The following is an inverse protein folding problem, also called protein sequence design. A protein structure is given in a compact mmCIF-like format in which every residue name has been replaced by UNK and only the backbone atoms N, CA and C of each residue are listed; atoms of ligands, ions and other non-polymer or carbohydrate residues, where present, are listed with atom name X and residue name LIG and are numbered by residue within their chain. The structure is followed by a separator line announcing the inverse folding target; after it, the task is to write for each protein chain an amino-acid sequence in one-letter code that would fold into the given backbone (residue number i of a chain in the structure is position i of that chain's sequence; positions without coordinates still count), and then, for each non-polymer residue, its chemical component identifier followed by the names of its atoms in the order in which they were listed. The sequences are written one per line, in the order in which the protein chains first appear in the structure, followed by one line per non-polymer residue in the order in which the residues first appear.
data_IF_556385078586
#
_entry.id   IF_556385078586
#
_cell.length_a   1.000
_cell.length_b   1.000
_cell.length_c   1.000
_cell.angle_alpha   90.00
_cell.angle_beta   90.00
_cell.angle_gamma   90.00
#
_symmetry.space_group_name_H-M   'P 1'
#
loop_
_entity.id
_entity.type
_entity.pdbx_description
1 polymer ?
#
# COMPACT_ATOMS: atom_id res chain seq x y z
N UNK A 1 -21.10 6.75 -52.72
CA UNK A 1 -20.45 7.06 -51.89
C UNK A 1 -20.29 8.48 -51.89
N UNK A 2 -20.16 9.05 -50.44
CA UNK A 2 -19.43 10.78 -50.26
C UNK A 2 -18.27 10.32 -50.76
N UNK A 3 -17.31 11.00 -51.07
CA UNK A 3 -15.74 11.11 -51.06
C UNK A 3 -15.57 11.81 -49.86
N UNK A 4 -15.40 11.41 -48.52
CA UNK A 4 -15.16 12.11 -47.86
C UNK A 4 -13.62 12.11 -47.87
N UNK A 5 -13.63 13.65 -47.52
CA UNK A 5 -12.34 14.38 -47.94
C UNK A 5 -11.03 13.81 -46.90
N UNK A 6 -10.65 12.76 -47.44
CA UNK A 6 -9.59 12.50 -46.47
C UNK A 6 -8.65 13.32 -45.60
N UNK A 7 -8.34 14.58 -45.88
CA UNK A 7 -7.72 15.75 -45.66
C UNK A 7 -8.35 15.88 -44.33
N UNK A 8 -9.60 16.37 -44.17
CA UNK A 8 -10.31 16.68 -43.31
C UNK A 8 -10.55 15.85 -42.06
N UNK A 9 -10.30 14.10 -42.59
CA UNK A 9 -9.73 13.56 -41.22
C UNK A 9 -8.64 13.39 -40.76
N UNK A 10 -7.55 13.31 -41.32
CA UNK A 10 -6.19 13.10 -40.56
C UNK A 10 -5.94 15.18 -39.89
N UNK A 11 -6.64 15.69 -40.06
CA UNK A 11 -6.34 17.00 -38.91
C UNK A 11 -7.59 16.68 -38.14
N UNK A 12 -8.78 15.96 -37.91
CA UNK A 12 -9.00 16.15 -37.20
C UNK A 12 -8.92 15.34 -35.90
N UNK A 13 -8.51 13.94 -36.33
CA UNK A 13 -7.87 13.29 -35.19
C UNK A 13 -6.71 13.67 -34.49
N UNK A 14 -5.94 14.37 -35.76
CA UNK A 14 -5.30 15.04 -34.45
C UNK A 14 -5.51 16.53 -33.71
N UNK A 15 -6.68 17.55 -34.28
CA UNK A 15 -6.95 18.36 -33.42
C UNK A 15 -7.82 17.37 -32.06
N UNK A 16 -8.93 16.46 -32.28
CA UNK A 16 -9.16 16.20 -31.16
C UNK A 16 -8.22 15.70 -30.30
N UNK A 17 -7.42 14.65 -31.18
CA UNK A 17 -6.36 13.64 -29.91
C UNK A 17 -5.38 15.18 -29.00
N UNK A 18 -5.09 16.16 -29.78
CA UNK A 18 -4.58 17.25 -29.06
C UNK A 18 -4.84 17.89 -27.75
N UNK A 19 -6.37 18.23 -28.16
CA UNK A 19 -7.36 18.59 -27.26
C UNK A 19 -7.64 18.07 -26.09
N UNK A 20 -7.63 16.54 -26.24
CA UNK A 20 -8.42 15.36 -25.13
C UNK A 20 -6.88 15.69 -24.31
N UNK A 21 -5.88 15.12 -25.01
CA UNK A 21 -4.38 15.90 -24.12
C UNK A 21 -4.64 16.90 -23.39
N UNK A 22 -4.50 18.22 -24.26
CA UNK A 22 -4.53 19.12 -22.95
C UNK A 22 -5.63 18.99 -22.03
N UNK A 23 -6.98 18.91 -22.08
CA UNK A 23 -7.69 18.73 -20.83
C UNK A 23 -7.18 17.81 -19.91
N UNK A 24 -7.04 16.90 -19.96
CA UNK A 24 -6.55 15.58 -19.41
C UNK A 24 -5.03 15.91 -18.63
N UNK A 25 -3.94 16.90 -19.13
CA UNK A 25 -3.25 17.33 -18.87
C UNK A 25 -3.71 18.25 -17.47
N UNK A 26 -4.63 19.08 -18.01
CA UNK A 26 -5.21 20.15 -16.80
C UNK A 26 -5.32 19.51 -15.95
N UNK A 27 -6.14 18.49 -16.02
CA UNK A 27 -6.69 17.50 -14.92
C UNK A 27 -5.92 16.37 -14.10
N UNK A 28 -4.56 16.12 -14.75
CA UNK A 28 -3.62 15.50 -14.99
C UNK A 28 -3.45 15.03 -12.68
N UNK A 29 -4.24 15.63 -11.73
CA UNK A 29 -3.88 15.74 -10.97
C UNK A 29 -5.14 15.40 -9.85
N UNK A 30 -6.36 15.57 -10.41
CA UNK A 30 -7.70 15.16 -10.35
C UNK A 30 -8.18 13.45 -10.45
N UNK A 31 -8.50 13.28 -9.15
CA UNK A 31 -8.94 11.60 -8.79
C UNK A 31 -10.49 11.30 -9.38
N UNK A 32 -10.37 11.81 -10.56
CA UNK A 32 -11.85 11.52 -11.26
C UNK A 32 -11.66 10.28 -11.71
N UNK A 33 -12.44 9.06 -11.44
CA UNK A 33 -12.07 7.72 -11.90
C UNK A 33 -13.09 7.96 -13.45
N UNK A 34 -12.38 8.02 -14.41
CA UNK A 34 -13.75 7.95 -15.49
C UNK A 34 -13.22 6.32 -16.31
N UNK A 35 -14.65 5.50 -16.67
CA UNK A 35 -14.64 4.40 -17.43
C UNK A 35 -13.55 3.34 -16.63
N UNK A 36 -13.14 3.27 -15.39
CA UNK A 36 -12.19 2.60 -14.84
C UNK A 36 -10.70 2.50 -14.82
N UNK A 37 -10.69 4.06 -15.33
CA UNK A 37 -8.95 4.48 -15.20
C UNK A 37 -9.11 5.30 -14.04
N UNK A 38 -7.99 5.37 -13.15
CA UNK A 38 -7.91 5.64 -12.14
C UNK A 38 -6.87 7.43 -12.04
N UNK A 39 -6.74 7.51 -13.22
CA UNK A 39 -6.01 8.76 -14.00
C UNK A 39 -6.59 8.84 -15.18
N UNK A 40 -7.05 10.44 -15.46
CA UNK A 40 -7.81 11.21 -16.72
C UNK A 40 -6.82 10.79 -17.48
N UNK A 41 -5.64 11.42 -17.63
CA UNK A 41 -4.03 11.23 -18.34
C UNK A 41 -3.67 9.81 -18.79
N UNK A 42 -4.16 9.01 -18.18
CA UNK A 42 -4.01 7.31 -18.79
C UNK A 42 -4.72 7.15 -20.15
N UNK A 43 -6.12 7.37 -19.69
CA UNK A 43 -7.18 7.56 -20.99
C UNK A 43 -6.95 8.36 -22.25
N UNK A 44 -6.52 9.51 -22.04
CA UNK A 44 -6.21 10.30 -23.10
C UNK A 44 -4.83 9.96 -23.75
N UNK A 45 -3.70 9.81 -23.28
CA UNK A 45 -2.76 9.13 -23.88
C UNK A 45 -3.02 7.65 -24.96
N UNK A 46 -4.06 6.85 -24.20
CA UNK A 46 -4.66 5.65 -25.15
C UNK A 46 -5.45 6.20 -25.88
N UNK A 47 -6.51 7.16 -25.88
CA UNK A 47 -6.78 7.66 -27.55
C UNK A 47 -6.14 8.90 -28.42
N UNK A 48 -5.06 8.89 -27.88
CA UNK A 48 -4.01 9.96 -28.71
C UNK A 48 -3.22 8.98 -29.34
N UNK A 49 -2.69 7.82 -28.56
CA UNK A 49 -2.16 6.56 -29.16
C UNK A 49 -3.32 5.81 -30.84
N UNK A 50 -4.55 5.62 -30.52
CA UNK A 50 -5.18 5.23 -30.87
C UNK A 50 -5.48 6.36 -32.03
N UNK A 51 -5.92 7.70 -31.63
CA UNK A 51 -6.24 7.83 -33.06
C UNK A 51 -4.74 8.65 -33.97
N UNK A 52 -3.63 8.65 -33.29
CA UNK A 52 -2.68 8.97 -33.69
C UNK A 52 -1.82 7.83 -34.83
N UNK A 53 -2.24 6.28 -34.45
CA UNK A 53 -1.80 5.42 -35.25
C UNK A 53 -2.73 5.11 -36.31
N UNK A 54 -3.89 5.28 -36.25
CA UNK A 54 -5.29 5.65 -37.41
C UNK A 54 -5.18 7.05 -38.57
N UNK A 55 -4.68 8.09 -37.58
CA UNK A 55 -3.78 9.01 -38.67
C UNK A 55 -2.65 8.98 -39.39
N UNK A 56 -1.65 8.66 -38.47
CA UNK A 56 -0.96 7.84 -39.65
C UNK A 56 -0.84 6.74 -40.45
N UNK A 57 -1.30 5.46 -40.16
CA UNK A 57 -1.68 4.58 -41.49
C UNK A 57 -2.11 5.10 -42.62
N UNK A 58 -3.42 6.08 -41.96
CA UNK A 58 -3.70 6.56 -43.41
C UNK A 58 -3.43 7.69 -44.34
N UNK A 59 -2.46 8.43 -43.73
CA UNK A 59 -1.89 9.34 -44.06
C UNK A 59 -0.03 8.33 -44.79
N UNK A 60 0.15 7.63 -44.56
CA UNK A 60 0.83 6.88 -45.25
C UNK A 60 0.87 6.30 -46.61
N UNK A 61 -0.94 5.38 -46.24
CA UNK A 61 -1.05 5.03 -47.55
C UNK A 61 -1.79 6.04 -48.83
N UNK A 62 -2.02 6.96 -47.85
CA UNK A 62 -2.73 8.27 -49.32
C UNK A 62 -1.27 8.76 -49.48
N UNK A 63 -0.30 8.59 -48.97
CA UNK A 63 1.20 9.54 -48.87
C UNK A 63 1.67 8.83 -50.26
N UNK A 64 2.18 6.70 -50.28
CA UNK A 64 2.33 6.37 -51.41
C UNK A 64 1.44 6.60 -52.57
N UNK A 65 0.25 6.87 -52.35
CA UNK A 65 -0.54 6.76 -53.64
C UNK A 65 -0.44 8.04 -54.22
N UNK A 66 0.29 9.30 -53.55
CA UNK A 66 0.19 10.91 -54.21
C UNK A 66 1.10 11.37 -54.19
N UNK A 67 2.77 10.51 -54.14
CA UNK A 67 4.04 10.91 -53.73
C UNK A 67 3.94 12.14 -53.19
N UNK A 68 3.59 11.64 -51.55
CA UNK A 68 3.69 12.67 -50.77
C UNK A 68 3.39 14.52 -50.86
N UNK A 69 2.84 14.66 -51.49
CA UNK A 69 2.30 16.27 -51.88
C UNK A 69 1.44 16.84 -50.60
N UNK A 70 1.38 18.02 -50.85
CA UNK A 70 0.33 18.77 -49.88
C UNK A 70 0.55 18.67 -48.43
N UNK A 71 1.82 17.83 -47.97
CA UNK A 71 2.41 18.23 -46.04
C UNK A 71 1.45 16.86 -45.77
N UNK A 72 1.19 16.23 -46.56
CA UNK A 72 0.63 15.08 -45.70
C UNK A 72 1.70 13.96 -45.59
N UNK A 73 2.83 14.10 -45.50
CA UNK A 73 3.97 13.38 -45.14
C UNK A 73 4.24 13.90 -43.75
N UNK A 74 3.82 15.64 -43.55
CA UNK A 74 3.89 16.74 -42.39
C UNK A 74 3.30 15.95 -41.35
N UNK A 75 1.65 15.52 -41.81
CA UNK A 75 0.43 15.12 -40.81
C UNK A 75 0.78 14.15 -40.48
N UNK A 76 1.60 12.85 -41.49
CA UNK A 76 1.77 11.76 -40.68
C UNK A 76 2.54 11.41 -39.92
N UNK A 77 3.95 12.34 -39.97
CA UNK A 77 4.71 12.90 -39.06
C UNK A 77 4.25 13.15 -37.41
N UNK A 78 3.41 13.59 -37.47
CA UNK A 78 2.52 14.94 -35.95
C UNK A 78 1.81 13.15 -35.82
N UNK A 79 1.00 12.92 -36.38
CA UNK A 79 -0.03 11.96 -36.05
C UNK A 79 0.97 10.61 -35.48
N UNK A 80 2.28 10.20 -36.21
CA UNK A 80 3.19 9.58 -35.33
C UNK A 80 3.84 9.69 -33.82
N UNK A 81 3.80 11.05 -34.01
CA UNK A 81 4.50 11.58 -32.57
C UNK A 81 3.08 11.74 -31.69
N UNK A 82 2.31 11.71 -32.10
CA UNK A 82 1.20 11.89 -31.20
C UNK A 82 0.54 10.17 -31.06
N UNK A 83 1.06 9.62 -31.30
CA UNK A 83 1.08 7.85 -31.72
C UNK A 83 2.13 7.24 -30.41
N UNK A 84 3.49 8.02 -30.68
CA UNK A 84 4.29 7.74 -29.03
C UNK A 84 3.94 8.94 -28.43
N UNK A 85 3.19 9.80 -28.36
CA UNK A 85 2.96 10.36 -26.65
C UNK A 85 3.01 9.49 -25.89
N UNK A 86 2.10 8.48 -25.64
CA UNK A 86 1.91 7.52 -24.58
C UNK A 86 2.56 6.70 -24.48
N UNK A 87 3.66 5.71 -24.99
CA UNK A 87 4.89 5.04 -25.11
C UNK A 87 5.54 6.38 -23.98
N UNK A 88 6.58 7.16 -25.24
CA UNK A 88 7.38 8.02 -24.51
C UNK A 88 6.70 8.81 -23.05
N UNK A 89 5.99 9.14 -22.74
CA UNK A 89 5.49 9.97 -21.40
C UNK A 89 5.34 8.75 -20.30
N UNK A 90 4.83 7.28 -20.52
CA UNK A 90 4.98 6.26 -19.81
C UNK A 90 5.75 5.20 -19.39
N UNK A 91 7.42 5.76 -20.52
CA UNK A 91 8.79 5.33 -20.12
C UNK A 91 8.92 6.22 -19.60
N UNK A 92 8.86 8.08 -19.75
CA UNK A 92 9.57 9.01 -18.70
C UNK A 92 9.10 8.96 -17.78
N UNK A 93 7.54 8.89 -17.15
CA UNK A 93 6.86 8.48 -15.73
C UNK A 93 7.74 7.28 -15.26
N UNK A 94 7.85 6.20 -15.85
CA UNK A 94 8.54 5.35 -15.12
C UNK A 94 10.21 5.26 -14.94
N UNK A 95 11.17 6.29 -15.67
CA UNK A 95 12.21 6.69 -15.62
C UNK A 95 12.40 7.73 -14.83
N UNK A 96 11.62 8.31 -14.30
CA UNK A 96 11.19 9.82 -13.44
C UNK A 96 10.55 8.94 -12.03
N UNK A 97 9.51 7.53 -12.21
CA UNK A 97 9.33 7.43 -11.14
C UNK A 97 10.25 7.01 -9.98
N UNK A 98 10.35 7.80 -8.55
CA UNK A 98 11.17 7.92 -7.64
C UNK A 98 11.13 6.33 -7.45
N UNK A 99 12.48 5.28 -7.36
CA UNK A 99 12.52 4.07 -7.05
C UNK A 99 11.97 3.62 -6.55
N UNK A 100 10.86 2.72 -6.83
CA UNK A 100 9.88 2.30 -6.25
C UNK A 100 10.49 1.24 -5.53
N UNK A 101 9.63 1.63 -4.25
CA UNK A 101 9.73 0.99 -2.77
C UNK A 101 9.84 -0.95 -3.62
N UNK A 102 10.84 -1.58 -3.38
CA UNK A 102 10.55 -2.96 -3.82
C UNK A 102 9.91 -3.37 -3.64
N UNK A 103 9.34 -3.22 -2.67
CA UNK A 103 7.97 -3.96 -1.74
C UNK A 103 6.52 -3.62 -2.21
N UNK A 104 6.36 -2.97 -3.63
CA UNK A 104 5.18 -2.28 -3.53
C UNK A 104 4.64 -3.40 -4.73
N UNK A 105 5.30 -3.83 -5.38
CA UNK A 105 4.94 -5.33 -6.19
C UNK A 105 4.50 -6.62 -5.98
N UNK A 106 5.34 -6.53 -4.49
CA UNK A 106 5.05 -7.96 -3.27
C UNK A 106 4.45 -8.01 -2.74
N UNK A 107 3.17 -6.80 -2.26
CA UNK A 107 2.17 -6.94 -1.64
C UNK A 107 1.32 -7.42 -1.92
N UNK A 108 0.81 -8.71 -1.55
CA UNK A 108 -0.05 -9.85 -2.11
C UNK A 108 -1.06 -8.96 -2.41
N UNK A 109 -2.25 -9.18 -3.06
CA UNK A 109 -3.79 -9.14 -3.44
C UNK A 109 -4.47 -8.78 -2.29
N UNK A 110 -5.12 -7.28 -2.25
CA UNK A 110 -5.49 -6.45 -1.01
C UNK A 110 -6.72 -7.24 -0.30
N UNK A 111 -6.65 -8.47 -0.21
CA UNK A 111 -7.71 -9.29 0.41
C UNK A 111 -7.92 -9.69 1.91
N UNK A 112 -6.77 -9.25 2.46
CA UNK A 112 -6.28 -9.66 4.15
C UNK A 112 -5.92 -8.27 4.68
N UNK A 113 -5.85 -7.32 3.80
CA UNK A 113 -5.73 -5.95 5.26
C UNK A 113 -6.64 -5.71 6.09
N UNK A 114 -6.05 -4.95 7.17
CA UNK A 114 -7.06 -4.29 7.84
C UNK A 114 -7.19 -3.29 7.83
N UNK A 115 -6.83 -2.55 6.97
CA UNK A 115 -6.95 -1.25 6.75
C UNK A 115 -8.53 -0.57 6.77
N UNK A 116 -9.43 -1.59 6.42
CA UNK A 116 -10.52 -1.32 6.19
C UNK A 116 -11.93 -1.82 7.18
N UNK A 117 -11.16 -2.64 8.70
CA UNK A 117 -11.80 -2.84 9.53
C UNK A 117 -11.37 -2.12 10.50
N UNK A 118 -12.56 -1.46 11.25
CA UNK A 118 -12.57 -1.11 12.46
C UNK A 118 -12.48 -1.77 14.06
N UNK A 119 -12.42 -2.59 14.05
CA UNK A 119 -12.66 -3.84 15.28
C UNK A 119 -11.47 -4.10 15.66
N UNK A 120 -10.92 -4.83 16.86
CA UNK A 120 -9.75 -5.10 17.19
C UNK A 120 -8.94 -6.26 16.73
N UNK A 121 -9.06 -6.36 15.33
CA UNK A 121 -8.61 -7.41 14.40
C UNK A 121 -7.63 -6.96 13.41
N UNK A 122 -6.42 -7.74 13.74
CA UNK A 122 -4.83 -7.23 12.95
C UNK A 122 -4.55 -8.57 12.36
N UNK A 123 -3.25 -8.61 11.58
CA UNK A 123 -2.81 -9.24 11.05
C UNK A 123 -1.45 -9.22 11.27
N UNK A 124 -0.46 -10.64 11.19
CA UNK A 124 0.27 -11.32 11.50
C UNK A 124 0.96 -12.21 10.67
N UNK A 125 2.12 -12.01 9.66
CA UNK A 125 2.62 -13.02 9.12
C UNK A 125 1.50 -13.68 8.10
N UNK A 126 0.26 -12.57 7.61
CA UNK A 126 -0.49 -12.72 6.46
C UNK A 126 -1.74 -13.67 7.33
N UNK A 127 -1.74 -13.92 8.93
CA UNK A 127 -2.97 -14.70 9.27
C UNK A 127 -4.20 -13.51 9.74
N UNK A 128 -5.04 -13.33 10.01
CA UNK A 128 -6.34 -12.74 10.68
C UNK A 128 -6.71 -12.94 12.03
N UNK A 129 -6.40 -12.06 12.74
CA UNK A 129 -6.89 -12.42 14.54
C UNK A 129 -7.94 -11.08 15.17
N UNK A 130 -8.43 -12.44 15.51
CA UNK A 130 -9.39 -10.73 16.27
C UNK A 130 -9.22 -11.32 17.60
N UNK A 131 -8.94 -9.88 18.51
CA UNK A 131 -9.00 -9.62 19.72
C UNK A 131 -10.45 -10.13 20.77
N UNK A 132 -10.59 -10.08 21.82
CA UNK A 132 -9.52 -11.09 22.86
C UNK A 132 -9.03 -12.59 22.10
N UNK A 133 -7.67 -12.35 22.30
CA UNK A 133 -7.30 -14.30 22.07
C UNK A 133 -6.42 -14.95 22.95
N UNK A 134 -6.38 -16.19 22.88
CA UNK A 134 -5.57 -16.90 23.79
C UNK A 134 -3.89 -16.89 23.19
N UNK A 135 -3.16 -17.82 24.05
CA UNK A 135 -1.87 -18.22 23.43
C UNK A 135 -1.94 -19.54 23.08
N UNK A 136 -3.11 -20.08 22.87
CA UNK A 136 -3.48 -21.53 22.14
C UNK A 136 -4.36 -21.14 20.32
N UNK A 137 -4.32 -19.80 20.78
CA UNK A 137 -4.75 -19.69 19.25
C UNK A 137 -3.69 -18.78 18.44
N UNK A 138 -2.31 -18.95 19.12
CA UNK A 138 -0.89 -18.62 18.78
C UNK A 138 0.06 -19.63 18.18
N UNK A 139 -0.47 -20.72 19.39
CA UNK A 139 0.76 -21.97 19.30
C UNK A 139 -0.76 -22.87 18.06
N UNK A 140 -1.27 -23.03 17.97
CA UNK A 140 -2.40 -23.56 16.59
C UNK A 140 -1.54 -22.99 14.74
N UNK A 141 -1.07 -21.83 15.08
CA UNK A 141 -0.62 -21.39 13.66
C UNK A 141 1.11 -21.54 13.97
N UNK A 142 1.44 -22.30 14.87
CA UNK A 142 3.00 -23.03 14.84
C UNK A 142 3.78 -21.77 15.22
N UNK A 143 2.94 -21.15 15.99
CA UNK A 143 4.07 -20.01 17.26
C UNK A 143 4.41 -20.85 18.59
N UNK A 144 5.24 -20.82 19.51
CA UNK A 144 5.56 -21.04 20.60
C UNK A 144 5.47 -19.49 21.93
N UNK A 145 5.72 -19.93 23.29
CA UNK A 145 5.84 -19.02 23.88
C UNK A 145 6.74 -19.77 25.36
N UNK A 146 7.58 -18.13 25.65
CA UNK A 146 7.97 -18.30 26.72
C UNK A 146 6.86 -17.51 28.11
N UNK A 147 7.20 -17.95 29.06
CA UNK A 147 6.37 -16.87 30.57
C UNK A 147 8.10 -16.48 31.18
N UNK A 148 7.39 -15.19 32.01
CA UNK A 148 8.43 -14.55 32.42
C UNK A 148 7.37 -13.84 33.29
N UNK A 149 7.72 -13.58 34.73
CA UNK A 149 6.80 -12.36 35.36
C UNK A 149 7.95 -11.13 35.28
N UNK A 150 7.32 -10.00 35.16
CA UNK A 150 7.85 -8.97 34.52
C UNK A 150 6.70 -7.62 34.97
N UNK A 151 7.16 -6.59 35.56
CA UNK A 151 6.41 -5.31 35.91
C UNK A 151 5.36 -5.44 36.84
N UNK A 152 5.18 -6.24 37.67
CA UNK A 152 3.89 -7.13 38.02
C UNK A 152 3.00 -7.64 37.56
N UNK A 153 3.07 -8.21 36.36
CA UNK A 153 2.50 -8.61 35.52
C UNK A 153 3.15 -9.68 35.20
N UNK A 154 2.53 -10.83 34.63
CA UNK A 154 2.51 -12.54 33.97
C UNK A 154 2.62 -11.85 32.66
N UNK A 155 3.81 -12.46 31.71
CA UNK A 155 4.41 -11.91 30.43
C UNK A 155 4.92 -12.92 29.37
N UNK A 156 3.87 -13.39 28.64
CA UNK A 156 4.39 -14.31 27.28
C UNK A 156 4.88 -13.55 25.91
N UNK A 157 6.13 -14.06 26.30
CA UNK A 157 6.39 -13.86 24.70
C UNK A 157 6.01 -14.78 23.74
N UNK A 158 5.57 -14.62 22.52
CA UNK A 158 5.42 -15.49 21.41
C UNK A 158 6.24 -15.30 20.48
N UNK A 159 6.70 -16.41 19.99
CA UNK A 159 7.53 -16.30 19.02
C UNK A 159 7.48 -17.43 17.84
N UNK A 160 7.88 -17.52 17.12
CA UNK A 160 7.96 -18.96 15.42
C UNK A 160 8.77 -19.94 15.98
N UNK A 161 7.79 -21.30 16.00
CA UNK A 161 8.55 -22.39 15.68
C UNK A 161 9.17 -22.83 14.71
N UNK A 162 10.78 -23.15 15.08
CA UNK A 162 11.21 -23.62 13.85
C UNK A 162 12.60 -23.22 13.71
N UNK A 163 13.51 -23.27 13.13
CA UNK A 163 14.88 -22.55 12.74
C UNK A 163 14.38 -21.42 11.91
N UNK A 164 14.50 -19.93 12.44
CA UNK A 164 14.35 -18.83 11.79
C UNK A 164 15.75 -18.79 10.57
N UNK A 165 16.01 -19.65 9.94
CA UNK A 165 17.43 -19.61 8.95
C UNK A 165 16.56 -20.02 7.57
N UNK A 166 15.57 -20.88 7.51
CA UNK A 166 14.84 -20.19 6.17
C UNK A 166 13.81 -19.86 6.63
N UNK A 167 14.50 -18.15 5.87
CA UNK A 167 13.09 -16.96 5.59
C UNK A 167 11.67 -17.25 5.17
N UNK A 168 11.08 -17.84 5.60
CA UNK A 168 9.84 -18.31 4.62
C UNK A 168 9.49 -16.86 4.14
N UNK A 169 8.99 -16.25 3.31
CA UNK A 169 7.77 -15.10 2.73
C UNK A 169 7.17 -14.74 3.53
N UNK A 170 7.25 -13.84 4.47
CA UNK A 170 5.97 -13.17 5.07
C UNK A 170 5.19 -12.20 4.12
N UNK A 171 3.99 -12.18 4.65
CA UNK A 171 3.06 -11.17 4.13
C UNK A 171 3.35 -9.61 3.92
N UNK A 172 4.57 -9.00 4.11
CA UNK A 172 5.54 -8.31 4.19
C UNK A 172 6.99 -8.13 3.51
N UNK A 173 7.17 -10.01 3.68
CA UNK A 173 8.80 -9.96 3.02
C UNK A 173 8.73 -10.63 1.97
N UNK A 174 9.25 -10.29 1.26
CA UNK A 174 9.00 -11.21 -0.16
C UNK A 174 10.65 -11.56 -0.45
N UNK A 175 11.91 -11.20 0.05
CA UNK A 175 13.28 -11.36 -0.63
C UNK A 175 13.70 -12.37 0.64
N UNK A 176 14.50 -13.53 0.17
CA UNK A 176 15.92 -14.15 0.72
C UNK A 176 16.36 -12.97 1.27
N UNK A 177 16.31 -12.43 3.14
CA UNK A 177 17.25 -11.75 3.94
C UNK A 177 18.22 -12.35 3.99
N UNK A 178 19.29 -12.03 3.50
CA UNK A 178 20.41 -12.57 3.56
C UNK A 178 21.04 -12.31 4.71
N UNK A 179 20.50 -11.28 5.98
CA UNK A 179 20.89 -10.81 7.25
C UNK A 179 20.16 -11.78 8.32
N UNK A 180 20.95 -12.43 8.52
CA UNK A 180 20.34 -13.05 9.91
C UNK A 180 19.55 -12.74 11.09
N UNK A 181 18.52 -12.33 10.97
CA UNK A 181 17.67 -12.03 12.06
C UNK A 181 17.38 -12.29 12.52
N UNK A 182 16.92 -13.07 14.06
CA UNK A 182 15.93 -12.72 14.96
C UNK A 182 15.12 -12.67 14.99
N UNK A 183 13.44 -12.69 14.71
CA UNK A 183 12.01 -11.91 15.12
C UNK A 183 12.50 -10.69 15.13
N UNK A 184 11.80 -10.68 13.84
CA UNK A 184 11.27 -8.74 13.45
C UNK A 184 10.60 -8.22 14.54
N UNK A 185 9.65 -8.89 15.23
CA UNK A 185 9.18 -8.08 16.42
C UNK A 185 8.91 -8.45 17.36
N UNK A 186 8.73 -7.62 18.51
CA UNK A 186 8.36 -8.55 19.93
C UNK A 186 7.05 -8.88 19.76
N UNK A 187 6.22 -9.76 20.18
CA UNK A 187 5.05 -10.01 20.51
C UNK A 187 5.27 -10.76 21.73
N UNK A 188 4.27 -10.00 23.12
CA UNK A 188 3.83 -10.07 24.13
C UNK A 188 2.68 -9.70 24.33
N UNK A 189 2.29 -11.14 25.11
CA UNK A 189 0.74 -11.14 26.23
C UNK A 189 0.91 -11.40 27.27
N UNK A 190 0.22 -9.81 27.84
CA UNK A 190 0.17 -9.76 28.95
C UNK A 190 -0.96 -9.96 29.75
N UNK A 191 -0.65 -10.75 30.81
CA UNK A 191 -1.72 -11.27 31.98
C UNK A 191 -1.44 -10.73 33.41
N UNK A 192 -2.66 -10.65 34.15
CA UNK A 192 -2.53 -10.70 35.58
C UNK A 192 -1.80 -11.23 36.19
N UNK A 193 -0.82 -10.90 37.56
CA UNK A 193 -0.42 -12.42 38.11
C UNK A 193 -1.03 -13.23 38.83
N UNK A 194 -2.69 -12.94 39.16
CA UNK A 194 -2.86 -14.11 39.77
C UNK A 194 -3.64 -14.77 38.70
N UNK A 195 -3.15 -15.16 37.42
CA UNK A 195 -3.80 -15.89 36.39
C UNK A 195 -2.44 -17.79 36.63
N UNK A 196 -3.48 -18.38 36.82
CA UNK A 196 -2.82 -19.82 36.48
C UNK A 196 -1.59 -19.98 35.59
N UNK A 197 -0.66 -20.40 35.92
CA UNK A 197 0.28 -20.52 34.78
C UNK A 197 0.26 -22.35 33.78
N UNK A 198 -0.87 -22.61 34.89
CA UNK A 198 -0.83 -24.53 34.59
C UNK A 198 -1.77 -24.20 33.47
N UNK A 199 -2.47 -22.89 33.50
CA UNK A 199 -4.11 -23.10 32.37
C UNK A 199 -3.66 -21.69 31.80
N UNK A 200 -2.74 -21.08 31.25
CA UNK A 200 -2.61 -19.84 30.76
C UNK A 200 -2.69 -20.08 29.16
N UNK A 201 -2.25 -21.10 28.25
CA UNK A 201 -2.67 -21.62 27.57
C UNK A 201 -4.05 -20.59 27.17
N UNK A 202 -5.38 -21.02 27.64
CA UNK A 202 -6.11 -20.79 27.57
C UNK A 202 -6.92 -19.94 28.22
N UNK A 203 -6.03 -19.01 29.18
CA UNK A 203 -6.87 -17.96 29.50
C UNK A 203 -6.97 -16.94 28.65
N UNK A 204 -7.86 -15.94 28.60
CA UNK A 204 -8.20 -14.69 27.49
C UNK A 204 -6.81 -13.55 27.62
N UNK A 205 -6.03 -13.30 26.56
CA UNK A 205 -5.28 -12.08 26.95
C UNK A 205 -5.85 -10.88 27.19
N UNK A 206 -5.01 -9.91 28.48
CA UNK A 206 -5.95 -9.19 28.53
C UNK A 206 -5.09 -7.72 27.71
N UNK A 207 -4.17 -7.96 27.49
CA UNK A 207 -3.49 -7.05 26.50
C UNK A 207 -2.31 -7.58 25.48
N UNK A 208 -2.20 -7.32 24.24
CA UNK A 208 -0.79 -8.01 23.55
C UNK A 208 -0.64 -6.90 22.77
N UNK A 209 0.63 -6.50 22.98
CA UNK A 209 1.84 -5.70 22.69
C UNK A 209 3.01 -6.50 21.60
N UNK A 210 2.91 -5.98 20.02
CA UNK A 210 3.92 -5.84 19.32
C UNK A 210 4.31 -4.70 19.69
N UNK A 211 6.23 -4.90 19.55
CA UNK A 211 7.56 -3.61 19.72
C UNK A 211 8.09 -3.85 17.79
N UNK A 212 8.50 -3.08 17.57
CA UNK A 212 9.74 -3.02 16.62
C UNK A 212 11.08 -3.80 17.54
N UNK A 213 11.34 -4.56 16.82
CA UNK A 213 12.75 -5.39 17.10
C UNK A 213 14.18 -5.49 15.96
N UNK A 214 13.40 -5.00 14.46
CA UNK A 214 14.35 -4.73 13.75
C UNK A 214 13.33 -4.52 12.84
N UNK A 215 13.17 -3.23 11.64
CA UNK A 215 12.89 -3.17 10.34
C UNK A 215 11.43 -3.45 10.07
N UNK A 216 10.76 -3.84 10.78
CA UNK A 216 9.22 -4.67 10.80
C UNK A 216 8.00 -4.12 10.11
N UNK A 217 7.60 -4.60 9.20
CA UNK A 217 6.14 -4.40 9.00
C UNK A 217 4.99 -5.28 9.12
N UNK A 218 5.60 -6.23 10.34
CA UNK A 218 4.78 -8.07 9.35
C UNK A 218 3.60 -7.92 10.83
N UNK A 219 3.27 -6.88 11.71
CA UNK A 219 1.96 -6.34 12.42
C UNK A 219 1.60 -5.67 11.95
N UNK A 220 0.15 -5.39 11.57
CA UNK A 220 -0.78 -4.68 10.46
C UNK A 220 -2.35 -4.68 11.46
N UNK A 221 -2.82 -3.06 12.26
CA UNK A 221 -3.73 -3.24 12.78
C UNK A 221 -4.57 -1.71 12.40
N UNK A 222 -5.95 -1.85 12.06
CA UNK A 222 -6.81 -0.90 11.23
C UNK A 222 -5.71 -0.17 10.01
N UNK A 223 -5.01 -1.04 9.74
CA UNK A 223 -4.23 -0.71 8.58
C UNK A 223 -3.16 -0.22 8.97
N UNK A 224 -2.30 0.54 10.43
CA UNK A 224 -1.28 0.53 10.79
C UNK A 224 -0.60 -0.25 11.05
N UNK A 225 0.33 -0.23 10.92
CA UNK A 225 1.84 -0.96 10.88
C UNK A 225 3.07 -0.28 11.90
N UNK A 226 4.13 -1.18 12.37
CA UNK A 226 4.87 -0.78 12.97
C UNK A 226 6.07 0.06 12.07
N UNK A 227 6.37 1.32 12.73
CA UNK A 227 7.31 2.12 11.94
C UNK A 227 6.24 3.05 11.14
N UNK A 228 5.16 3.29 11.08
CA UNK A 228 4.37 4.22 10.82
C UNK A 228 4.73 5.11 11.58
N UNK A 229 4.70 6.38 10.58
CA UNK A 229 4.27 7.62 10.61
C UNK A 229 3.13 8.46 11.30
N UNK A 230 3.33 8.42 12.72
CA UNK A 230 2.28 8.84 13.49
C UNK A 230 0.86 10.43 12.67
N UNK A 231 1.62 10.79 11.95
CA UNK A 231 1.68 11.99 11.38
C UNK A 231 0.38 12.02 10.20
N UNK A 232 0.98 10.77 9.58
CA UNK A 232 0.26 10.00 8.56
C UNK A 232 -1.38 8.98 8.82
N UNK A 233 -0.75 8.46 10.48
CA UNK A 233 -1.84 8.13 10.96
C UNK A 233 -2.96 8.97 11.60
N UNK A 234 -2.55 10.14 11.78
CA UNK A 234 -3.23 11.21 12.27
C UNK A 234 -3.96 12.42 11.16
N UNK A 235 -3.68 12.07 9.79
CA UNK A 235 -4.41 12.08 8.42
C UNK A 235 -5.31 11.33 8.70
N UNK A 236 -5.16 10.17 8.27
CA UNK A 236 -6.13 8.79 8.01
C UNK A 236 -7.01 8.98 9.04
N UNK A 237 -6.83 9.54 10.39
CA UNK A 237 -7.61 8.92 11.81
C UNK A 237 -7.92 10.29 12.42
N UNK A 238 -8.34 11.64 11.77
CA UNK A 238 -7.78 12.82 12.36
C UNK A 238 -8.65 13.07 13.71
N UNK A 239 -10.42 12.58 13.77
CA UNK A 239 -10.76 12.78 14.87
C UNK A 239 -10.80 11.76 15.58
N UNK A 240 -10.35 10.47 15.50
CA UNK A 240 -10.31 8.76 16.18
C UNK A 240 -8.85 8.73 17.22
N UNK A 241 -7.69 9.72 16.85
CA UNK A 241 -6.36 9.53 17.40
C UNK A 241 -5.95 10.61 17.95
N UNK A 242 -6.11 10.37 19.57
CA UNK A 242 -6.47 10.74 20.73
C UNK A 242 -4.73 10.64 21.22
N UNK A 243 -4.42 11.82 21.20
CA UNK A 243 -2.63 12.77 21.97
C UNK A 243 -2.87 12.21 23.51
N UNK A 244 -1.94 11.57 23.99
CA UNK A 244 -1.77 11.01 25.55
C UNK A 244 -1.65 12.45 25.95
N UNK A 245 -2.28 13.61 27.28
CA UNK A 245 -2.19 14.26 27.97
C UNK A 245 -0.63 14.81 28.25
N UNK A 246 0.53 13.92 28.47
CA UNK A 246 1.39 14.01 29.30
C UNK A 246 2.52 13.63 27.84
N UNK A 247 2.49 13.57 27.00
CA UNK A 247 2.59 13.21 25.67
C UNK A 247 4.16 14.99 25.39
N UNK A 248 3.88 15.93 25.84
CA UNK A 248 4.41 17.08 26.37
C UNK A 248 5.69 16.82 26.51
N UNK A 249 5.93 16.02 28.09
CA UNK A 249 7.21 15.85 28.76
C UNK A 249 8.04 14.39 28.18
N UNK A 250 7.27 13.35 27.74
CA UNK A 250 7.09 12.28 27.15
C UNK A 250 8.94 11.62 25.74
N UNK A 251 9.62 11.13 26.15
CA UNK A 251 10.05 10.64 25.26
C UNK A 251 9.72 9.97 24.01
N UNK A 252 8.78 8.97 24.51
CA UNK A 252 8.03 8.48 23.96
C UNK A 252 6.23 8.65 23.54
N UNK A 253 5.78 9.08 23.17
CA UNK A 253 4.56 9.71 22.52
C UNK A 253 3.41 8.71 22.44
N UNK A 254 2.43 8.60 23.42
CA UNK A 254 1.04 8.08 23.37
C UNK A 254 0.45 8.47 22.63
N UNK A 255 -0.95 7.24 21.61
CA UNK A 255 -1.70 8.20 21.12
C UNK A 255 -2.69 6.70 20.94
N UNK A 256 -4.34 6.94 21.21
CA UNK A 256 -5.13 6.43 21.23
C UNK A 256 -6.27 6.05 20.18
N UNK A 257 -6.47 5.14 19.91
CA UNK A 257 -7.10 4.42 18.99
C UNK A 257 -9.07 3.66 19.73
N UNK A 258 -10.06 3.75 19.40
CA UNK A 258 -11.00 3.11 19.84
C UNK A 258 -11.33 2.53 18.88
N UNK A 259 -11.78 1.05 19.04
CA UNK A 259 -12.10 -0.09 17.97
C UNK A 259 -13.84 0.19 18.21
N UNK A 260 -14.30 -0.36 17.09
CA UNK A 260 -16.07 -0.57 17.40
C UNK A 260 -16.22 -1.31 18.26
N UNK A 261 -15.57 -2.37 18.48
CA UNK A 261 -15.86 -3.46 19.78
C UNK A 261 -15.64 -3.16 20.85
N UNK A 262 -15.21 -2.42 21.03
CA UNK A 262 -15.15 -1.39 22.29
C UNK A 262 -13.30 -1.82 23.10
N UNK A 263 -12.58 -1.86 22.46
CA UNK A 263 -10.83 -2.18 22.92
C UNK A 263 -10.41 -1.13 22.31
N UNK A 264 -9.57 -0.80 23.11
CA UNK A 264 -8.50 0.40 23.06
C UNK A 264 -6.73 -0.24 21.89
N UNK A 265 -6.86 0.79 21.13
CA UNK A 265 -4.96 0.42 20.50
C UNK A 265 -4.50 1.99 21.39
N UNK A 266 -3.47 1.21 21.59
CA UNK A 266 -2.23 2.35 22.03
C UNK A 266 -1.02 1.94 21.31
N UNK A 267 -0.89 3.30 20.77
CA UNK A 267 0.27 3.23 19.74
C UNK A 267 1.65 4.44 20.38
N UNK A 268 2.60 3.89 20.71
CA UNK A 268 3.93 4.34 21.43
C UNK A 268 4.77 4.64 20.32
N UNK A 269 5.07 6.23 19.98
CA UNK A 269 5.59 6.31 19.45
C UNK A 269 6.87 7.29 19.54
N UNK A 270 8.60 7.03 18.91
CA UNK A 270 9.34 7.78 19.13
C UNK A 270 9.88 8.90 17.73
N UNK A 271 9.84 9.92 18.10
CA UNK A 271 9.97 10.66 17.03
C UNK A 271 9.11 10.84 15.95
N UNK A 272 8.06 10.28 16.16
CA UNK A 272 6.89 10.64 15.31
C UNK A 272 6.93 9.06 14.13
N UNK A 273 7.38 8.14 14.98
CA UNK A 273 7.62 6.68 14.22
C UNK A 273 6.68 5.67 15.21
N UNK A 274 6.19 5.13 14.91
CA UNK A 274 5.08 4.00 16.17
C UNK A 274 6.39 2.92 16.50
N UNK A 275 6.29 2.86 17.58
CA UNK A 275 7.27 2.21 17.71
C UNK A 275 7.04 0.52 18.30
N UNK A 276 5.79 0.60 19.05
CA UNK A 276 5.04 -0.66 19.50
C UNK A 276 3.50 -0.01 19.24
N UNK A 277 2.86 -1.41 19.16
CA UNK A 277 1.24 -1.33 18.94
C UNK A 277 0.29 -2.22 20.31
N UNK A 278 0.02 -1.68 21.11
CA UNK A 278 -1.03 -2.30 22.47
C UNK A 278 -2.49 -2.64 21.64
N UNK A 279 -3.35 -3.75 22.18
CA UNK A 279 -4.63 -3.67 21.80
C UNK A 279 -4.62 -4.30 23.39
N UNK A 280 -5.97 -3.61 24.10
CA UNK A 280 -6.23 -4.15 25.44
C UNK A 280 -8.13 -3.55 25.82
#
# INVERSE_FOLDING_TARGET
MRYIDKKKFYIGTLLIGLSVLTLSFIFRYSYINFFGFDRPLKLACILCAILGTLGAILAIIDGVNKNFRNGILLIGILNLIMALAYPILLTTEKALEPTKNPYETTAPDKGYSTKFKRDASFIIEGELYKFPLRLSDFTKHGFTYALKEKDNHLVATISRVGDSYDPKPTWFTDGVNNEVYREFYLLEAIYDLSEDKEKIENAQIKELSASVINNNRDFEIMGIKLEDSIYDIKQTFPKELIEDKNNKQATIKIYYLKTSDGHTIRLNAHNGTVQSIDIY
#
